data_IF_313645473176
#
_entry.id   IF_313645473176
#
_cell.length_a   1.000
_cell.length_b   1.000
_cell.length_c   1.000
_cell.angle_alpha   90.00
_cell.angle_beta   90.00
_cell.angle_gamma   90.00
#
_symmetry.space_group_name_H-M   'P 1'
#
loop_
_entity.id
_entity.type
_entity.pdbx_description
1 polymer ?
#
# COMPACT_ATOMS: atom_id res chain seq x y z
N UNK A 1 15.20 15.13 -8.17
CA UNK A 1 14.98 13.61 -7.13
C UNK A 1 14.45 12.37 -8.07
N UNK A 2 14.96 12.10 -9.33
CA UNK A 2 14.43 11.11 -9.91
C UNK A 2 15.38 10.16 -9.62
N UNK A 3 16.18 9.66 -8.86
CA UNK A 3 16.83 8.72 -8.35
C UNK A 3 15.94 7.91 -7.20
N UNK A 4 15.75 8.91 -6.23
CA UNK A 4 14.83 8.59 -4.85
C UNK A 4 13.33 8.14 -5.01
N UNK A 5 12.39 8.53 -6.38
CA UNK A 5 11.70 8.46 -6.64
C UNK A 5 11.78 6.85 -7.61
N UNK A 6 13.22 6.91 -8.49
CA UNK A 6 13.12 5.18 -8.28
C UNK A 6 13.33 4.12 -7.27
N UNK A 7 13.93 4.18 -6.47
CA UNK A 7 14.61 3.50 -5.40
C UNK A 7 12.96 3.60 -4.19
N UNK A 8 12.63 4.32 -4.21
CA UNK A 8 10.90 4.04 -3.39
C UNK A 8 10.01 3.30 -4.61
N UNK A 9 9.83 3.17 -5.67
CA UNK A 9 8.63 2.83 -6.36
C UNK A 9 9.68 0.84 -6.28
N UNK A 10 10.76 0.79 -6.19
CA UNK A 10 11.41 -0.66 -6.35
C UNK A 10 10.92 -1.37 -5.60
N UNK A 11 11.24 -0.60 -4.01
CA UNK A 11 10.75 -0.94 -3.20
C UNK A 11 9.52 -1.14 -3.04
N UNK A 12 8.62 -0.50 -2.61
CA UNK A 12 6.52 -0.10 -3.42
C UNK A 12 6.51 -1.58 -4.25
N UNK A 13 7.50 -1.91 -5.12
CA UNK A 13 7.49 -3.14 -6.29
C UNK A 13 7.00 -4.58 -5.65
N UNK A 14 8.37 -4.56 -4.21
CA UNK A 14 7.99 -5.83 -3.46
C UNK A 14 7.05 -5.99 -2.93
N UNK A 15 6.11 -4.89 -2.29
CA UNK A 15 4.95 -4.56 -1.65
C UNK A 15 3.48 -5.05 -2.34
N UNK A 16 3.65 -4.87 -3.70
CA UNK A 16 2.69 -4.99 -4.29
C UNK A 16 2.49 -6.39 -4.84
N UNK A 17 3.55 -6.65 -4.41
CA UNK A 17 3.51 -8.51 -4.86
C UNK A 17 2.36 -9.22 -3.93
N UNK A 18 2.48 -8.70 -2.51
CA UNK A 18 1.89 -9.18 -1.50
C UNK A 18 0.55 -8.61 -1.09
N UNK A 19 0.71 -7.33 -1.50
CA UNK A 19 -1.18 -6.40 -1.81
C UNK A 19 -1.37 -6.06 -2.65
N UNK A 20 -1.94 -6.77 -3.39
CA UNK A 20 -2.80 -6.14 -4.81
C UNK A 20 -3.53 -4.77 -4.70
N UNK A 21 -4.35 -4.45 -3.45
CA UNK A 21 -4.76 -3.43 -3.48
C UNK A 21 -3.87 -1.97 -3.55
N UNK A 22 -2.68 -2.23 -3.88
CA UNK A 22 -1.38 -1.15 -4.19
C UNK A 22 -1.13 -0.61 -5.22
N UNK A 23 -1.33 -2.36 -5.93
CA UNK A 23 -0.21 -2.91 -7.08
C UNK A 23 -0.41 -1.98 -8.28
N UNK A 24 -2.05 -1.62 -8.48
CA UNK A 24 -2.44 -1.15 -9.30
C UNK A 24 -1.97 0.31 -9.43
N UNK A 25 -2.13 1.49 -8.47
CA UNK A 25 -1.75 2.49 -8.15
C UNK A 25 -0.16 2.53 -9.10
N UNK A 26 0.99 1.51 -7.80
CA UNK A 26 2.22 1.50 -8.03
C UNK A 26 2.36 1.64 -9.35
N UNK A 27 1.91 0.36 -10.48
CA UNK A 27 2.18 0.38 -11.33
C UNK A 27 1.92 1.36 -12.43
N UNK A 28 0.79 1.75 -12.24
CA UNK A 28 0.65 3.29 -13.03
C UNK A 28 1.68 4.66 -12.76
N UNK A 29 2.21 4.66 -11.51
CA UNK A 29 3.43 5.61 -11.03
C UNK A 29 4.52 5.22 -11.87
N UNK A 30 4.79 3.62 -12.03
CA UNK A 30 6.17 3.48 -12.65
C UNK A 30 6.48 3.58 -14.54
N UNK A 31 5.29 3.42 -14.96
CA UNK A 31 4.61 4.09 -16.12
C UNK A 31 5.32 5.69 -16.53
N UNK A 32 4.74 6.21 -15.68
CA UNK A 32 5.33 8.19 -15.63
C UNK A 32 6.35 7.67 -14.99
N UNK A 33 7.44 6.96 -14.92
CA UNK A 33 8.64 7.14 -14.09
C UNK A 33 9.62 8.24 -15.20
N UNK A 34 9.53 7.99 -16.72
CA UNK A 34 10.26 9.08 -16.89
C UNK A 34 10.09 10.45 -17.02
N UNK A 35 9.04 11.03 -16.88
CA UNK A 35 9.06 12.46 -16.07
C UNK A 35 8.05 12.65 -15.02
N UNK A 36 8.53 12.00 -13.89
CA UNK A 36 8.09 12.16 -13.04
C UNK A 36 7.41 13.72 -12.75
N UNK A 37 5.91 14.24 -12.17
CA UNK A 37 5.73 15.25 -12.31
C UNK A 37 4.98 15.21 -10.75
N UNK A 38 4.75 16.90 -10.18
CA UNK A 38 4.47 16.83 -9.10
C UNK A 38 3.31 16.46 -8.27
N UNK A 39 2.32 16.02 -9.38
CA UNK A 39 0.93 15.19 -9.03
C UNK A 39 1.50 13.44 -9.03
N UNK A 40 2.36 13.32 -9.58
CA UNK A 40 2.83 11.68 -9.66
C UNK A 40 3.33 11.56 -8.30
N UNK A 41 4.32 12.22 -7.59
CA UNK A 41 5.15 12.73 -5.99
C UNK A 41 3.99 12.60 -5.08
N UNK A 42 3.25 13.44 -5.31
CA UNK A 42 1.84 13.54 -4.32
C UNK A 42 0.83 12.03 -3.69
N UNK A 43 0.89 11.20 -5.33
CA UNK A 43 0.49 10.13 -5.22
C UNK A 43 1.24 9.20 -4.60
N UNK A 44 2.32 9.13 -4.96
CA UNK A 44 3.40 8.37 -4.49
C UNK A 44 3.15 8.49 -2.58
N UNK A 45 3.39 9.89 -2.25
CA UNK A 45 3.03 10.14 -0.85
C UNK A 45 1.84 9.49 0.19
N UNK A 46 0.65 9.71 -0.84
CA UNK A 46 -0.61 9.24 -0.49
C UNK A 46 -0.52 7.43 0.11
N UNK A 47 0.24 6.91 -1.26
CA UNK A 47 0.30 5.75 -1.40
C UNK A 47 1.22 5.03 0.44
N UNK A 48 2.53 6.01 0.23
CA UNK A 48 3.25 5.45 1.70
C UNK A 48 2.58 5.82 2.77
N UNK A 49 1.78 6.91 2.46
CA UNK A 49 0.74 7.20 4.00
C UNK A 49 -0.34 5.97 4.74
N UNK A 50 -0.69 5.78 3.09
CA UNK A 50 -2.13 4.58 3.02
C UNK A 50 -1.04 3.21 4.00
N UNK A 51 -0.29 3.18 3.53
CA UNK A 51 1.00 1.85 3.61
C UNK A 51 1.43 2.30 5.28
N UNK A 52 1.62 3.17 5.49
CA UNK A 52 1.60 3.23 7.58
C UNK A 52 0.33 3.27 7.67
N UNK A 53 -0.72 3.46 7.62
CA UNK A 53 -1.75 3.08 8.33
C UNK A 53 -2.12 1.78 8.12
N UNK A 54 -2.17 1.48 7.14
CA UNK A 54 -2.27 -0.12 6.79
C UNK A 54 -1.19 -1.50 7.49
N UNK A 55 -0.25 -0.82 8.30
CA UNK A 55 0.85 -1.30 9.62
C UNK A 55 0.50 -0.85 10.79
N UNK A 56 -0.38 0.16 10.72
CA UNK A 56 -0.59 0.44 11.88
C UNK A 56 -2.51 -0.67 12.30
N UNK A 57 -2.48 -0.66 11.23
CA UNK A 57 -3.88 -1.90 11.20
C UNK A 57 -3.33 -3.37 11.11
N UNK A 58 -2.42 -3.21 12.29
CA UNK A 58 -1.69 -4.45 12.86
C UNK A 58 -2.82 -5.33 13.11
N UNK A 59 -3.14 -7.00 12.29
CA UNK A 59 -4.26 -7.95 12.33
C UNK A 59 -4.21 -7.89 14.05
N UNK A 60 -6.10 -7.56 14.17
CA UNK A 60 -6.57 -7.37 15.49
C UNK A 60 -7.37 -8.37 15.13
N UNK A 61 -6.35 -9.64 15.48
CA UNK A 61 -6.80 -11.07 15.41
C UNK A 61 -7.85 -11.34 17.14
N UNK A 62 -8.90 -9.91 17.43
CA UNK A 62 -9.70 -10.14 18.28
C UNK A 62 -10.37 -11.70 18.25
N UNK A 63 -9.95 -12.56 19.19
CA UNK A 63 -10.80 -13.58 19.53
C UNK A 63 -11.91 -13.54 19.63
N UNK A 64 -12.94 -13.69 18.58
CA UNK A 64 -14.34 -13.80 18.95
C UNK A 64 -15.02 -14.57 19.99
N UNK A 65 -14.90 -13.87 21.16
CA UNK A 65 -15.58 -14.29 21.80
C UNK A 65 -16.77 -14.56 21.99
N UNK A 66 -17.55 -14.96 20.49
CA UNK A 66 -19.39 -15.31 20.89
C UNK A 66 -19.20 -16.62 20.06
N UNK A 67 -19.34 -17.48 21.15
CA UNK A 67 -19.74 -19.05 20.78
C UNK A 67 -21.12 -18.77 21.26
N UNK A 68 -21.54 -18.33 20.85
CA UNK A 68 -23.33 -18.54 21.34
C UNK A 68 -23.64 -19.66 20.44
N UNK A 69 -23.77 -20.60 20.33
CA UNK A 69 -24.57 -21.67 19.91
C UNK A 69 -25.80 -21.95 20.92
N UNK A 70 -26.64 -20.79 20.60
CA UNK A 70 -27.95 -21.44 20.97
C UNK A 70 -28.47 -22.38 19.82
N UNK A 71 -29.12 -24.07 20.26
CA UNK A 71 -29.74 -24.59 19.76
C UNK A 71 -31.14 -24.58 20.49
N UNK A 72 -32.33 -23.84 20.08
CA UNK A 72 -33.61 -24.86 20.32
C UNK A 72 -34.35 -25.07 18.66
#
# INVERSE_FOLDING_TARGET
DSNLFRSIIGSLHYLAITHPNVAFSINKLAQHMQSPTALHMQALKQILCYLKSTISHGLHLNKSSNQCISTF
#
